data_IF_806416143833
#
_entry.id   IF_806416143833
#
_cell.length_a   1.000
_cell.length_b   1.000
_cell.length_c   1.000
_cell.angle_alpha   90.00
_cell.angle_beta   90.00
_cell.angle_gamma   90.00
#
_symmetry.space_group_name_H-M   'P 1'
#
loop_
_entity.id
_entity.type
_entity.pdbx_description
1 polymer ?
#
# COMPACT_ATOMS: atom_id res chain seq x y z
N UNK A 1 -6.64 66.56 -4.44
CA UNK A 1 -6.91 65.11 -4.93
C UNK A 1 -5.95 64.13 -6.16
N UNK A 2 -4.66 64.37 -5.89
CA UNK A 2 -4.20 64.11 -7.20
C UNK A 2 -1.98 63.44 -7.04
N UNK A 3 -2.18 63.97 -5.52
CA UNK A 3 -0.58 64.39 -5.18
C UNK A 3 -0.38 62.99 -4.42
N UNK A 4 -1.44 62.51 -3.60
CA UNK A 4 -1.72 61.83 -2.39
C UNK A 4 -1.99 59.64 -2.94
N UNK A 5 -2.01 60.18 -4.28
CA UNK A 5 -2.36 58.94 -4.89
C UNK A 5 -0.48 58.15 -5.38
N UNK A 6 0.12 58.95 -5.54
CA UNK A 6 1.74 58.48 -6.53
C UNK A 6 2.42 57.77 -5.09
N UNK A 7 1.72 57.90 -3.59
CA UNK A 7 2.52 57.69 -2.75
C UNK A 7 2.25 56.51 -1.87
N UNK A 8 0.87 55.85 -2.25
CA UNK A 8 -0.04 54.60 -2.41
C UNK A 8 0.81 53.64 -2.90
N UNK A 9 1.01 53.58 -4.19
CA UNK A 9 1.94 52.69 -5.01
C UNK A 9 3.73 52.54 -4.69
N UNK A 10 4.48 53.45 -3.95
CA UNK A 10 6.08 53.20 -3.41
C UNK A 10 5.80 52.25 -2.19
N UNK A 11 4.61 52.45 -1.30
CA UNK A 11 4.94 51.01 0.20
C UNK A 11 4.26 50.00 -0.29
N UNK A 12 3.69 50.24 -1.48
CA UNK A 12 3.91 48.72 -1.88
C UNK A 12 4.73 47.67 -2.31
N UNK A 13 5.13 47.98 -3.07
CA UNK A 13 6.84 47.92 -3.93
C UNK A 13 7.96 47.52 -2.55
N UNK A 14 7.79 47.84 -1.59
CA UNK A 14 8.96 47.53 -0.33
C UNK A 14 8.27 46.02 0.41
N UNK A 15 7.24 45.55 -0.03
CA UNK A 15 6.98 44.65 1.02
C UNK A 15 7.48 43.15 0.01
N UNK A 16 7.86 43.20 -1.30
CA UNK A 16 7.86 41.81 -2.24
C UNK A 16 9.35 41.76 -2.62
N UNK A 17 10.19 42.08 -1.80
CA UNK A 17 11.70 42.00 -1.81
C UNK A 17 12.12 40.88 -0.28
N UNK A 18 11.12 40.97 0.57
CA UNK A 18 11.41 40.01 1.71
C UNK A 18 11.07 38.81 1.76
N UNK A 19 10.56 37.82 0.61
CA UNK A 19 9.93 36.98 0.84
C UNK A 19 10.20 35.80 -0.23
N UNK A 20 11.70 35.57 0.31
CA UNK A 20 12.50 34.01 -0.51
C UNK A 20 13.65 34.01 0.88
N UNK A 21 13.27 31.96 0.37
CA UNK A 21 14.38 31.41 0.76
C UNK A 21 14.05 31.55 2.97
N UNK A 22 13.47 30.78 3.17
CA UNK A 22 13.62 29.71 4.61
C UNK A 22 12.29 28.93 4.48
N UNK A 23 12.22 28.29 3.02
CA UNK A 23 10.89 27.12 3.25
C UNK A 23 12.64 26.09 3.63
N UNK A 24 12.57 26.16 4.85
CA UNK A 24 13.92 24.79 5.56
C UNK A 24 12.92 23.43 4.74
N UNK A 25 13.95 22.94 3.91
CA UNK A 25 13.26 21.45 4.07
C UNK A 25 13.17 20.78 5.00
N UNK A 26 12.10 20.56 5.39
CA UNK A 26 11.26 19.28 6.21
C UNK A 26 12.40 17.82 6.11
N UNK A 27 12.87 17.83 6.77
CA UNK A 27 13.92 16.53 6.50
C UNK A 27 12.43 15.68 7.34
N UNK A 28 11.64 15.17 6.11
CA UNK A 28 10.73 14.64 6.54
C UNK A 28 11.78 13.06 7.11
N UNK A 29 11.35 12.88 8.18
CA UNK A 29 11.93 11.17 8.81
C UNK A 29 11.54 10.44 7.88
N UNK A 30 12.63 9.72 7.28
CA UNK A 30 11.90 8.79 6.48
C UNK A 30 12.01 7.89 7.17
N UNK A 31 10.41 7.74 7.88
CA UNK A 31 9.96 6.34 8.38
C UNK A 31 9.74 5.24 8.05
N UNK A 32 10.30 5.08 6.85
CA UNK A 32 10.03 3.83 6.22
C UNK A 32 11.67 3.41 5.31
N UNK A 33 12.71 3.99 6.07
CA UNK A 33 13.91 3.91 5.01
C UNK A 33 14.24 2.42 5.15
N UNK A 34 14.10 1.22 6.09
CA UNK A 34 14.43 -0.20 5.78
C UNK A 34 13.10 -1.05 5.69
N UNK A 35 11.79 -0.29 5.50
CA UNK A 35 11.04 -1.24 5.09
C UNK A 35 10.15 -0.40 3.45
N UNK A 36 11.01 0.28 3.25
CA UNK A 36 10.74 0.81 1.26
C UNK A 36 11.47 0.23 0.44
N UNK A 37 10.50 -1.03 0.29
CA UNK A 37 10.98 -2.49 -0.73
C UNK A 37 9.96 -2.09 -1.79
N UNK A 38 10.72 -2.18 -2.95
CA UNK A 38 9.78 -2.00 -4.44
C UNK A 38 10.16 -3.19 -4.94
N UNK A 39 8.93 -3.31 -6.17
CA UNK A 39 9.01 -4.32 -6.84
C UNK A 39 8.20 -3.45 -8.44
N UNK A 40 9.28 -3.59 -10.23
CA UNK A 40 8.93 -3.09 -10.68
C UNK A 40 8.60 -4.13 -11.22
N UNK A 41 7.51 -4.16 -11.70
CA UNK A 41 6.87 -5.58 -12.49
C UNK A 41 7.07 -5.08 -14.17
N UNK A 42 8.03 -5.61 -14.96
CA UNK A 42 8.19 -5.18 -16.38
C UNK A 42 7.60 -6.10 -17.32
N UNK A 43 6.07 -5.41 -17.47
CA UNK A 43 4.93 -6.50 -18.46
C UNK A 43 5.31 -6.09 -19.44
N UNK A 44 4.13 -6.42 -20.54
CA UNK A 44 3.63 -6.41 -21.87
C UNK A 44 2.96 -5.15 -21.65
N UNK A 45 2.37 -4.71 -20.89
CA UNK A 45 1.25 -3.18 -20.87
C UNK A 45 2.24 -2.16 -20.24
N UNK A 46 3.48 -2.32 -19.74
CA UNK A 46 4.36 -1.28 -19.38
C UNK A 46 5.04 -1.61 -17.95
N UNK A 47 5.69 -1.31 -17.29
CA UNK A 47 6.00 -0.91 -15.81
C UNK A 47 5.39 -0.92 -14.86
N UNK A 48 4.88 -1.18 -14.32
CA UNK A 48 4.20 -2.01 -12.80
C UNK A 48 4.67 -1.50 -11.59
N UNK A 49 5.08 -0.44 -10.57
CA UNK A 49 5.63 -0.15 -9.39
C UNK A 49 4.37 -0.66 -8.37
N UNK A 50 4.75 -1.28 -7.95
CA UNK A 50 4.73 -1.57 -6.12
C UNK A 50 5.63 -1.20 -5.03
N UNK A 51 5.00 -0.88 -3.74
CA UNK A 51 5.49 -0.92 -2.77
C UNK A 51 5.13 -2.56 -2.19
N UNK A 52 6.15 -2.99 -1.38
CA UNK A 52 5.75 -4.23 -0.59
C UNK A 52 5.51 -3.74 1.05
N UNK A 53 4.66 -4.46 1.73
CA UNK A 53 4.65 -4.29 2.79
C UNK A 53 5.87 -5.32 4.21
N UNK A 54 6.89 -5.51 4.19
CA UNK A 54 7.46 -6.21 5.02
C UNK A 54 7.01 -5.90 6.17
N UNK A 55 6.84 -4.73 6.67
CA UNK A 55 6.05 -4.09 7.75
C UNK A 55 4.88 -5.50 8.34
N UNK A 56 4.16 -5.92 7.65
CA UNK A 56 2.41 -6.73 7.50
C UNK A 56 2.72 -7.76 7.35
N UNK A 57 3.88 -8.75 6.31
CA UNK A 57 4.01 -9.37 5.75
C UNK A 57 5.65 -9.87 5.56
N UNK A 58 6.28 -9.94 6.84
CA UNK A 58 7.86 -10.07 6.25
C UNK A 58 8.01 -11.45 5.80
N UNK A 59 7.61 -12.39 6.25
CA UNK A 59 8.19 -13.86 5.27
C UNK A 59 7.44 -13.80 3.49
N UNK A 60 6.11 -13.15 3.68
CA UNK A 60 5.74 -12.91 2.20
C UNK A 60 6.52 -12.57 1.28
N UNK A 61 7.07 -11.28 1.70
CA UNK A 61 7.84 -10.21 1.14
C UNK A 61 9.25 -11.04 0.88
N UNK A 62 9.60 -11.78 1.62
CA UNK A 62 11.40 -12.45 1.77
C UNK A 62 10.93 -13.48 0.83
N UNK A 63 10.22 -14.33 0.48
CA UNK A 63 9.59 -15.05 -0.49
C UNK A 63 9.83 -14.52 -1.59
N UNK A 64 9.14 -13.34 -1.84
CA UNK A 64 8.46 -13.09 -3.71
C UNK A 64 9.43 -12.42 -3.71
N UNK A 65 10.07 -11.86 -3.00
CA UNK A 65 11.75 -10.72 -3.78
C UNK A 65 13.09 -12.07 -3.60
N UNK A 66 12.77 -13.25 -2.62
CA UNK A 66 13.71 -13.99 -3.17
C UNK A 66 13.55 -14.71 -4.63
N UNK A 67 12.48 -14.97 -4.83
CA UNK A 67 11.88 -15.60 -6.35
C UNK A 67 11.84 -14.95 -7.38
N UNK A 68 11.53 -13.23 -6.92
CA UNK A 68 11.65 -12.23 -8.16
C UNK A 68 13.49 -12.07 -8.58
N UNK A 69 14.08 -12.23 -7.57
CA UNK A 69 15.95 -12.10 -7.67
C UNK A 69 16.51 -13.27 -8.47
N UNK A 70 16.11 -14.74 -7.86
CA UNK A 70 16.26 -16.10 -8.84
C UNK A 70 15.67 -15.65 -10.41
N UNK A 71 14.86 -14.75 -10.57
CA UNK A 71 14.17 -14.83 -11.57
C UNK A 71 12.98 -15.65 -12.12
N UNK A 72 12.43 -16.30 -10.73
CA UNK A 72 11.30 -17.52 -10.79
C UNK A 72 9.90 -16.72 -11.47
N UNK A 73 9.87 -15.69 -11.90
CA UNK A 73 9.00 -15.32 -11.92
C UNK A 73 8.88 -14.28 -13.62
N UNK A 74 10.12 -14.69 -14.39
CA UNK A 74 10.89 -14.21 -15.54
C UNK A 74 10.24 -14.95 -16.46
N UNK A 75 9.22 -13.99 -17.64
CA UNK A 75 8.69 -14.44 -18.97
C UNK A 75 7.43 -15.40 -18.75
N UNK A 76 6.49 -15.36 -17.01
CA UNK A 76 5.59 -15.92 -16.83
C UNK A 76 3.74 -15.30 -16.97
N UNK A 77 3.03 -15.46 -17.16
CA UNK A 77 1.97 -15.05 -17.69
C UNK A 77 1.01 -15.03 -16.65
N UNK A 78 0.18 -13.82 -16.94
CA UNK A 78 -0.89 -13.76 -16.17
C UNK A 78 -2.25 -14.45 -16.72
N UNK A 79 -1.84 -15.87 -16.02
CA UNK A 79 -2.86 -16.31 -16.67
C UNK A 79 -4.46 -17.02 -16.17
N UNK A 80 -4.55 -16.06 -15.26
CA UNK A 80 -6.38 -16.24 -14.95
C UNK A 80 -6.92 -14.46 -14.58
N UNK A 81 -7.73 -13.72 -15.50
CA UNK A 81 -8.33 -12.28 -15.15
C UNK A 81 -9.77 -12.68 -15.33
N UNK A 82 -10.36 -11.84 -14.05
CA UNK A 82 -12.01 -11.78 -13.50
C UNK A 82 -11.89 -10.31 -13.65
N UNK A 83 -12.68 -10.37 -14.63
CA UNK A 83 -13.02 -9.33 -15.12
C UNK A 83 -13.88 -8.33 -14.01
N UNK A 84 -13.40 -7.23 -13.72
CA UNK A 84 -14.10 -6.43 -12.60
C UNK A 84 -13.66 -6.83 -10.74
N UNK A 85 -12.77 -7.43 -11.29
CA UNK A 85 -11.80 -8.29 -9.64
C UNK A 85 -11.42 -8.29 -9.49
N UNK A 86 -9.73 -9.13 -10.16
CA UNK A 86 -8.79 -9.34 -9.68
C UNK A 86 -7.92 -10.21 -11.16
N UNK A 87 -6.85 -9.98 -11.23
CA UNK A 87 -6.23 -10.81 -12.16
C UNK A 87 -4.88 -11.32 -11.21
N UNK A 88 -4.47 -12.41 -11.97
CA UNK A 88 -3.91 -13.73 -10.92
C UNK A 88 -2.59 -13.59 -12.42
N UNK A 89 -1.48 -14.50 -11.86
CA UNK A 89 -0.34 -14.79 -12.37
C UNK A 89 0.63 -14.84 -10.67
N UNK A 90 1.83 -15.43 -11.75
CA UNK A 90 3.31 -15.85 -10.25
C UNK A 90 3.28 -17.40 -10.18
N UNK A 91 2.59 -18.31 -11.58
CA UNK A 91 2.43 -19.46 -12.16
C UNK A 91 3.76 -19.48 -13.77
N UNK A 92 4.76 -20.40 -13.02
CA UNK A 92 5.45 -20.35 -14.26
C UNK A 92 5.36 -21.66 -15.19
N UNK A 93 4.25 -22.74 -15.06
CA UNK A 93 3.83 -23.21 -15.51
C UNK A 93 2.31 -22.35 -16.58
N UNK A 94 1.87 -21.61 -16.14
CA UNK A 94 1.00 -21.25 -16.44
C UNK A 94 -0.20 -21.29 -16.51
N UNK A 95 -0.49 -22.76 -15.83
CA UNK A 95 -1.28 -23.67 -15.55
C UNK A 95 -2.47 -23.45 -14.22
N UNK A 96 -2.10 -22.27 -13.72
CA UNK A 96 -2.75 -22.07 -12.35
C UNK A 96 -2.57 -22.97 -11.54
N UNK A 97 -1.65 -24.15 -11.64
CA UNK A 97 -1.09 -25.43 -10.58
C UNK A 97 0.24 -25.02 -10.39
N UNK A 98 1.18 -24.48 -10.67
CA UNK A 98 2.84 -24.28 -10.41
C UNK A 98 2.73 -23.56 -8.43
N UNK A 99 4.04 -24.28 -7.78
CA UNK A 99 4.31 -23.68 -6.47
C UNK A 99 5.94 -24.09 -7.02
N UNK A 100 6.65 -23.66 -6.07
CA UNK A 100 8.31 -22.99 -6.03
C UNK A 100 8.99 -24.31 -5.51
N UNK A 101 7.85 -25.15 -5.27
CA UNK A 101 8.20 -26.19 -4.35
C UNK A 101 7.98 -26.25 -2.93
N UNK A 102 7.95 -25.54 -2.43
CA UNK A 102 7.28 -25.51 -0.71
C UNK A 102 6.06 -24.72 -0.60
N UNK A 103 5.49 -24.01 0.50
CA UNK A 103 4.58 -23.49 1.01
C UNK A 103 5.37 -22.47 2.31
N UNK A 104 4.07 -21.32 2.53
CA UNK A 104 4.48 -20.63 3.19
C UNK A 104 3.01 -20.23 3.76
N UNK A 105 2.73 -19.66 5.20
CA UNK A 105 2.21 -19.42 6.07
C UNK A 105 1.75 -18.48 5.77
N UNK A 106 0.08 -17.95 6.05
CA UNK A 106 -0.55 -16.55 5.87
C UNK A 106 -0.22 -15.50 7.01
N UNK A 107 -0.26 -14.25 6.44
CA UNK A 107 0.06 -13.07 7.63
C UNK A 107 -0.81 -12.25 7.06
N UNK A 108 -1.30 -11.77 8.42
CA UNK A 108 -2.50 -10.53 8.39
C UNK A 108 -2.57 -9.93 9.56
N UNK A 109 -2.83 -8.63 9.53
CA UNK A 109 -2.65 -7.63 10.48
C UNK A 109 -3.85 -6.71 10.18
N UNK A 110 -4.67 -6.07 11.43
CA UNK A 110 -6.01 -5.37 11.53
C UNK A 110 -6.02 -4.70 10.94
N UNK A 111 -4.99 -3.50 10.28
CA UNK A 111 -5.09 -2.51 9.23
C UNK A 111 -4.52 -2.10 7.98
N UNK A 112 -4.73 -3.55 7.83
CA UNK A 112 -4.51 -4.08 5.97
C UNK A 112 -5.50 -5.02 5.67
N UNK A 113 -6.12 -4.38 4.65
CA UNK A 113 -7.40 -4.94 4.33
C UNK A 113 -7.46 -4.90 2.38
N UNK A 114 -8.59 -5.41 1.63
CA UNK A 114 -8.98 -5.40 0.72
C UNK A 114 -9.90 -4.23 0.24
N UNK A 115 -9.93 -2.73 1.15
CA UNK A 115 -11.14 -2.14 1.01
C UNK A 115 -10.56 -0.95 -0.13
N UNK A 116 -9.30 -0.98 -0.66
CA UNK A 116 -8.72 -0.33 -2.00
C UNK A 116 -8.43 -1.37 -2.76
N UNK A 117 -8.85 -0.52 -4.19
CA UNK A 117 -8.32 -1.63 -5.00
C UNK A 117 -6.67 -1.77 -5.50
N UNK A 118 -6.39 -2.34 -6.21
CA UNK A 118 -4.47 -2.53 -6.33
C UNK A 118 -4.28 -3.14 -5.78
N UNK A 119 -4.67 -3.90 -4.95
CA UNK A 119 -3.89 -4.68 -3.67
C UNK A 119 -3.27 -5.80 -3.96
N UNK A 120 -1.73 -6.19 -4.06
CA UNK A 120 -1.23 -7.10 -4.26
C UNK A 120 -1.43 -8.27 -3.15
N UNK A 121 -2.01 -9.68 -3.50
CA UNK A 121 -1.69 -10.64 -2.41
C UNK A 121 -1.81 -11.99 -2.78
N UNK A 122 -0.97 -12.71 -2.20
CA UNK A 122 -1.09 -14.02 -2.26
C UNK A 122 -2.11 -14.83 -2.93
N UNK A 123 -1.87 -15.82 -3.66
CA UNK A 123 -2.77 -16.75 -3.85
C UNK A 123 -2.52 -17.64 -3.38
N UNK A 124 -3.85 -18.11 -2.48
CA UNK A 124 -3.42 -19.87 -1.96
C UNK A 124 -4.26 -21.15 -2.36
N UNK A 125 -4.15 -21.85 -1.83
CA UNK A 125 -5.25 -23.42 -1.56
C UNK A 125 -5.86 -23.55 -0.50
N UNK A 126 -5.82 -22.61 0.53
CA UNK A 126 -6.26 -22.83 1.59
C UNK A 126 -5.32 -22.41 2.72
N UNK A 127 -5.89 -22.37 3.95
CA UNK A 127 -5.06 -21.33 4.41
C UNK A 127 -3.53 -21.95 4.94
N UNK A 128 -2.60 -21.17 5.10
CA UNK A 128 -0.96 -21.73 4.99
C UNK A 128 -0.70 -22.28 3.69
N UNK A 129 -1.46 -22.16 2.69
CA UNK A 129 -1.02 -22.25 1.52
C UNK A 129 -0.01 -21.52 0.49
N UNK A 130 0.59 -20.39 0.76
CA UNK A 130 0.92 -19.61 -0.10
C UNK A 130 2.12 -20.32 -1.04
N UNK A 131 2.34 -19.72 -2.20
CA UNK A 131 3.64 -20.43 -2.94
C UNK A 131 3.91 -19.61 -3.95
N UNK A 132 3.88 -19.37 -4.74
CA UNK A 132 4.63 -18.43 -5.90
C UNK A 132 3.38 -17.37 -6.44
N UNK A 133 2.53 -18.32 -6.58
CA UNK A 133 1.16 -17.22 -7.51
C UNK A 133 0.48 -16.23 -6.12
N UNK A 134 0.63 -15.07 -7.00
CA UNK A 134 -0.07 -14.18 -6.51
C UNK A 134 -1.29 -13.04 -7.50
N UNK A 135 -1.90 -12.47 -7.12
CA UNK A 135 -3.06 -11.62 -7.69
C UNK A 135 -3.23 -9.87 -7.23
N UNK A 136 -3.73 -9.29 -8.10
CA UNK A 136 -3.80 -8.15 -8.03
C UNK A 136 -5.47 -7.65 -8.02
N UNK A 137 -5.83 -7.11 -6.95
CA UNK A 137 -7.62 -6.39 -7.10
C UNK A 137 -7.74 -5.74 -8.21
N UNK A 138 -8.93 -5.40 -8.82
CA UNK A 138 -8.70 -4.39 -9.48
C UNK A 138 -10.14 -3.25 -9.21
N UNK A 139 -10.56 -4.35 -8.24
CA UNK A 139 -11.36 -3.33 -7.20
C UNK A 139 -11.82 -3.72 -5.69
N UNK A 140 -12.49 -3.17 -4.96
CA UNK A 140 -12.16 -3.29 -3.43
C UNK A 140 -12.54 -4.85 -3.55
N UNK A 141 -12.49 -5.86 -2.19
CA UNK A 141 -12.61 -7.00 -2.28
C UNK A 141 -13.08 -7.85 -0.35
N UNK A 142 -13.82 -6.64 0.00
CA UNK A 142 -13.71 -7.31 1.24
C UNK A 142 -13.90 -9.05 1.80
N UNK A 143 -14.59 -9.38 0.93
CA UNK A 143 -14.72 -10.79 1.35
C UNK A 143 -13.63 -12.30 0.98
N UNK A 144 -12.29 -11.24 0.87
CA UNK A 144 -11.16 -11.78 0.85
C UNK A 144 -10.27 -11.20 1.58
N UNK A 145 -10.67 -10.45 2.58
CA UNK A 145 -10.18 -9.91 4.07
C UNK A 145 -9.72 -11.36 4.93
N UNK A 146 -8.90 -11.42 5.95
CA UNK A 146 -8.16 -12.80 6.69
C UNK A 146 -8.44 -13.91 5.78
N UNK A 147 -7.88 -14.41 4.66
CA UNK A 147 -7.78 -15.32 3.85
C UNK A 147 -6.91 -15.34 2.97
N UNK A 148 -6.37 -14.17 2.66
CA UNK A 148 -5.18 -13.70 1.55
C UNK A 148 -3.89 -12.94 1.86
N UNK A 149 -2.95 -13.50 2.05
CA UNK A 149 -1.92 -12.34 2.33
C UNK A 149 -2.09 -11.09 1.74
N UNK A 150 -1.93 -9.91 2.15
CA UNK A 150 -1.77 -8.44 1.56
C UNK A 150 -0.11 -8.43 1.29
N UNK A 151 0.60 -8.38 0.75
CA UNK A 151 1.84 -8.40 0.84
C UNK A 151 2.38 -6.41 -0.30
N UNK A 152 1.96 -5.98 -0.92
CA UNK A 152 1.72 -4.85 -1.39
C UNK A 152 0.59 -3.92 -1.99
N UNK A 153 0.98 -2.83 -2.51
CA UNK A 153 0.08 -2.03 -3.33
C UNK A 153 0.84 -1.51 -4.53
N UNK A 154 0.20 -0.57 -5.78
CA UNK A 154 0.67 0.48 -6.25
C UNK A 154 1.16 1.26 -5.74
N UNK A 155 2.85 1.88 -6.44
CA UNK A 155 2.90 3.42 -6.37
C UNK A 155 2.12 4.37 -6.78
N UNK A 156 1.82 4.46 -7.83
CA UNK A 156 1.22 5.63 -8.43
C UNK A 156 -0.49 5.29 -9.32
N UNK A 157 -0.72 6.39 -9.94
CA UNK A 157 -2.33 6.41 -10.37
C UNK A 157 -1.80 5.54 -11.64
N UNK A 158 -0.39 6.14 -12.58
CA UNK A 158 -0.26 5.31 -13.98
C UNK A 158 0.08 4.16 -13.59
N UNK A 159 0.14 3.46 -12.35
CA UNK A 159 0.60 2.02 -12.19
C UNK A 159 -0.90 1.16 -11.87
N UNK A 160 -1.55 1.91 -11.70
CA UNK A 160 -2.97 0.86 -11.70
C UNK A 160 -3.80 1.31 -13.17
N UNK A 161 -3.54 2.67 -13.92
CA UNK A 161 -4.16 2.73 -15.03
C UNK A 161 -3.18 1.72 -15.62
N UNK A 162 -2.52 0.85 -15.77
CA UNK A 162 -1.62 -0.20 -16.24
C UNK A 162 -2.01 -1.29 -15.46
N UNK A 163 -2.19 -2.01 -14.38
CA UNK A 163 -3.00 -2.63 -13.85
C UNK A 163 -4.65 -3.12 -14.79
N UNK A 164 -5.16 -1.62 -14.41
CA UNK A 164 -6.44 -2.22 -15.34
C UNK A 164 -6.31 -2.46 -16.74
N UNK A 165 -5.21 -2.41 -17.53
CA UNK A 165 -4.96 -2.93 -19.11
C UNK A 165 -4.53 -4.12 -18.87
N UNK A 166 -4.00 -4.54 -17.82
CA UNK A 166 -3.53 -6.30 -17.85
C UNK A 166 -4.72 -7.21 -18.16
N UNK A 167 -4.25 -7.92 -19.16
CA UNK A 167 -5.08 -9.11 -19.46
C UNK A 167 -4.86 -10.34 -19.58
N UNK A 168 -5.15 -11.22 -19.03
CA UNK A 168 -5.16 -12.87 -18.94
C UNK A 168 -3.75 -13.02 -20.48
N UNK A 169 -2.97 -13.66 -20.19
CA UNK A 169 -1.53 -13.83 -20.98
C UNK A 169 -0.80 -12.64 -21.80
N UNK A 170 -1.41 -12.22 -20.69
CA UNK A 170 -0.01 -10.64 -20.36
C UNK A 170 1.29 -11.15 -19.80
N UNK A 171 2.32 -10.60 -19.85
CA UNK A 171 3.59 -11.62 -20.02
C UNK A 171 4.24 -10.51 -19.07
N UNK A 172 4.98 -11.10 -17.73
CA UNK A 172 5.74 -10.81 -16.64
C UNK A 172 6.80 -10.94 -17.53
N UNK A 173 8.06 -9.95 -18.06
CA UNK A 173 9.14 -10.32 -18.61
C UNK A 173 10.21 -10.58 -17.71
N UNK A 174 10.35 -9.47 -16.65
CA UNK A 174 11.21 -9.69 -15.69
C UNK A 174 10.77 -8.27 -14.33
N UNK A 175 10.87 -8.66 -12.83
CA UNK A 175 10.71 -8.10 -11.93
C UNK A 175 11.89 -7.68 -10.87
N UNK A 176 12.02 -6.44 -10.89
CA UNK A 176 13.17 -5.80 -10.72
C UNK A 176 12.56 -5.32 -8.74
N UNK A 177 13.27 -5.81 -8.33
CA UNK A 177 13.55 -5.24 -6.73
C UNK A 177 14.36 -4.01 -6.31
N UNK A 178 13.86 -2.94 -5.47
CA UNK A 178 14.51 -1.84 -5.13
C UNK A 178 14.47 -1.70 -3.66
N UNK A 179 15.49 -1.14 -2.82
CA UNK A 179 15.32 -1.13 -1.96
C UNK A 179 16.45 -2.03 -0.82
N UNK A 180 15.83 -2.31 0.46
CA UNK A 180 16.91 -2.90 1.33
C UNK A 180 15.94 -4.85 1.14
N UNK A 181 16.35 -5.17 0.18
CA UNK A 181 16.05 -6.17 -0.16
C UNK A 181 16.82 -7.22 0.45
N UNK A 182 18.12 -6.85 0.35
CA UNK A 182 19.34 -7.69 0.87
C UNK A 182 19.09 -8.03 2.67
N UNK A 183 19.06 -6.92 3.52
CA UNK A 183 18.66 -6.63 4.41
C UNK A 183 17.63 -7.84 5.05
N UNK A 184 16.55 -7.13 4.69
CA UNK A 184 14.59 -8.45 4.61
C UNK A 184 15.33 -10.32 4.16
N UNK A 185 16.34 -10.26 3.47
CA UNK A 185 16.31 -11.69 3.12
C UNK A 185 17.54 -12.16 4.09
N UNK A 186 18.72 -11.61 4.34
CA UNK A 186 19.13 -11.46 5.90
C UNK A 186 18.93 -11.88 6.90
N UNK A 187 17.61 -11.11 7.21
CA UNK A 187 17.12 -11.63 8.67
C UNK A 187 15.99 -12.44 8.80
N UNK A 188 15.80 -13.52 7.20
CA UNK A 188 14.96 -14.81 7.31
C UNK A 188 16.26 -15.74 6.50
N UNK A 189 17.25 -15.57 6.61
CA UNK A 189 18.60 -16.32 6.04
C UNK A 189 17.82 -17.87 5.86
N UNK A 190 18.18 -18.35 7.21
CA UNK A 190 17.94 -20.15 7.65
C UNK A 190 16.61 -20.50 6.32
N UNK A 191 15.57 -19.73 6.55
CA UNK A 191 14.11 -20.16 5.49
C UNK A 191 14.52 -19.85 4.32
N UNK A 192 15.20 -19.02 3.55
CA UNK A 192 15.55 -18.44 2.63
C UNK A 192 16.72 -19.66 2.06
N UNK A 193 17.93 -19.80 2.85
CA UNK A 193 18.40 -21.17 2.33
C UNK A 193 17.78 -22.37 2.10
N UNK A 194 16.62 -22.56 3.21
CA UNK A 194 16.11 -23.82 2.95
C UNK A 194 15.38 -23.63 1.44
N UNK A 195 14.58 -22.52 1.32
CA UNK A 195 13.90 -22.54 -0.15
C UNK A 195 14.79 -22.51 -0.92
N UNK A 196 15.82 -21.96 -0.92
CA UNK A 196 17.00 -21.98 -2.17
C UNK A 196 17.31 -23.09 -2.76
N UNK A 197 17.43 -24.16 -1.67
CA UNK A 197 17.47 -25.65 -1.92
C UNK A 197 16.81 -26.07 -2.41
N UNK A 198 15.30 -26.55 -2.58
CA UNK A 198 14.27 -26.53 -2.71
C UNK A 198 14.42 -26.34 -4.30
N UNK A 199 14.51 -25.09 -4.71
CA UNK A 199 14.27 -23.91 -5.74
C UNK A 199 15.33 -24.65 -6.77
N UNK A 200 16.82 -24.71 -6.20
CA UNK A 200 18.16 -25.76 -6.61
C UNK A 200 17.61 -26.79 -7.02
N UNK A 201 16.84 -27.49 -7.03
CA UNK A 201 16.36 -29.31 -7.12
C UNK A 201 15.06 -28.67 -8.11
N UNK A 202 14.06 -28.26 -7.59
CA UNK A 202 13.16 -28.48 -8.67
C UNK A 202 13.03 -26.98 -10.38
N UNK A 203 14.23 -26.35 -9.81
CA UNK A 203 14.02 -24.99 -10.99
C UNK A 203 15.82 -24.72 -11.33
N UNK A 204 16.70 -25.88 -11.68
CA UNK A 204 17.79 -25.81 -11.84
C UNK A 204 18.37 -25.08 -12.71
N UNK A 205 17.74 -24.19 -13.51
CA UNK A 205 18.03 -22.75 -14.25
C UNK A 205 17.76 -21.82 -14.18
N UNK A 206 17.44 -21.59 -12.75
CA UNK A 206 16.81 -20.02 -12.10
C UNK A 206 18.49 -19.62 -11.81
N UNK A 207 18.51 -18.50 -11.47
CA UNK A 207 19.85 -17.20 -10.91
C UNK A 207 19.93 -17.75 -9.79
N UNK A 208 21.22 -18.13 -8.99
CA UNK A 208 21.05 -18.00 -7.68
C UNK A 208 21.84 -16.71 -6.87
N UNK A 209 20.63 -16.58 -5.89
CA UNK A 209 21.17 -15.23 -5.34
C UNK A 209 21.54 -15.47 -3.58
N UNK A 210 22.99 -15.83 -3.70
CA UNK A 210 23.38 -16.29 -2.06
C UNK A 210 23.21 -14.94 -1.05
N UNK A 211 22.23 -15.25 0.14
CA UNK A 211 22.13 -15.00 1.06
C UNK A 211 22.96 -13.86 1.68
N UNK A 212 23.40 -12.60 1.99
CA UNK A 212 24.31 -12.05 2.51
C UNK A 212 24.23 -12.57 4.27
N UNK A 213 25.45 -12.44 5.10
CA UNK A 213 25.18 -12.89 6.65
C UNK A 213 24.66 -11.50 7.24
N UNK A 214 24.18 -11.76 8.01
CA UNK A 214 23.43 -10.76 8.40
C UNK A 214 24.52 -9.67 9.54
N UNK A 215 25.46 -10.16 9.77
CA UNK A 215 26.56 -9.03 10.39
C UNK A 215 26.99 -8.40 9.38
N UNK A 216 27.06 -8.67 7.97
CA UNK A 216 27.87 -7.66 7.21
C UNK A 216 26.85 -6.33 6.82
N UNK A 217 25.54 -6.38 8.11
CA UNK A 217 24.27 -4.97 7.66
C UNK A 217 24.76 -4.33 8.87
N UNK A 218 25.54 -4.84 10.01
CA UNK A 218 25.88 -3.92 11.02
C UNK A 218 25.27 -3.03 12.14
N UNK A 219 24.83 -1.59 12.19
CA UNK A 219 24.26 -0.88 12.85
C UNK A 219 22.07 -0.75 12.24
N UNK A 220 22.42 -1.52 10.90
CA UNK A 220 21.57 -1.36 10.08
C UNK A 220 20.20 -2.08 10.50
N UNK A 221 20.55 -3.19 11.52
CA UNK A 221 19.81 -4.38 11.26
C UNK A 221 18.92 -3.64 12.80
N UNK A 222 19.72 -2.98 13.89
CA UNK A 222 19.07 -2.14 14.82
C UNK A 222 18.25 -1.08 14.13
N UNK A 223 18.91 -0.42 13.90
CA UNK A 223 18.09 0.94 13.10
C UNK A 223 16.57 0.50 12.17
N UNK A 224 16.29 -0.61 11.71
CA UNK A 224 15.94 -1.60 11.19
C UNK A 224 14.33 -1.99 12.56
N UNK A 225 14.62 -2.87 13.53
CA UNK A 225 14.30 -3.18 14.32
C UNK A 225 13.90 -1.45 15.08
N UNK A 226 14.25 -0.91 15.26
CA UNK A 226 13.29 0.53 15.81
C UNK A 226 12.86 1.30 15.00
N UNK A 227 12.44 1.02 13.75
CA UNK A 227 11.93 1.64 12.80
C UNK A 227 10.48 1.15 12.72
N UNK A 228 10.80 -0.63 12.83
CA UNK A 228 9.57 -1.14 13.03
C UNK A 228 9.00 -0.99 14.50
N UNK A 229 9.58 -0.61 15.47
CA UNK A 229 9.44 -0.24 16.40
C UNK A 229 8.51 0.91 16.54
N UNK A 230 8.77 2.16 15.47
CA UNK A 230 7.80 3.18 15.44
C UNK A 230 6.62 2.86 14.96
N UNK A 231 6.82 2.37 13.71
CA UNK A 231 5.60 1.53 12.86
C UNK A 231 4.58 1.00 13.92
N UNK A 232 4.67 0.30 14.38
CA UNK A 232 3.81 -0.61 15.42
C UNK A 232 3.58 0.45 16.70
N UNK A 233 4.37 0.93 17.45
CA UNK A 233 4.13 1.69 18.24
C UNK A 233 3.12 3.18 18.18
N UNK A 234 1.73 2.97 18.81
CA UNK A 234 0.50 3.77 17.98
C UNK A 234 1.30 5.23 18.62
N UNK A 235 1.67 6.34 18.21
CA UNK A 235 1.35 7.48 18.28
C UNK A 235 0.87 7.64 19.35
N UNK A 236 1.10 8.16 20.38
CA UNK A 236 -0.02 9.01 20.89
C UNK A 236 -0.11 10.36 20.36
N UNK A 237 -0.98 10.67 20.17
CA UNK A 237 -1.49 12.12 19.84
C UNK A 237 -1.01 13.21 20.63
N UNK A 238 0.02 13.45 20.57
CA UNK A 238 0.35 14.79 21.35
C UNK A 238 -0.45 15.53 20.52
N UNK A 239 -1.53 15.86 21.56
CA UNK A 239 -2.78 16.60 21.15
C UNK A 239 -2.15 18.05 21.09
N UNK A 240 -1.74 18.48 20.03
CA UNK A 240 -1.67 19.58 19.16
C UNK A 240 -2.61 19.95 19.60
N UNK A 241 -3.14 21.07 20.84
CA UNK A 241 -4.66 22.23 20.75
C UNK A 241 -5.17 21.93 19.73
N UNK A 242 -6.35 21.21 19.31
CA UNK A 242 -6.75 21.97 17.69
C UNK A 242 -7.10 23.17 18.13
N UNK A 243 -5.93 24.50 17.54
CA UNK A 243 -6.38 25.61 17.73
C UNK A 243 -7.62 25.69 16.99
N UNK A 244 -8.46 26.02 18.27
CA UNK A 244 -9.93 26.23 18.09
C UNK A 244 -9.81 27.45 16.85
N UNK A 245 -10.01 27.51 16.15
CA UNK A 245 -10.33 28.44 15.09
C UNK A 245 -11.52 29.41 15.64
N UNK A 246 -11.19 30.46 16.08
CA UNK A 246 -12.10 31.63 16.82
C UNK A 246 -13.45 31.81 15.79
N UNK A 247 -14.29 30.81 15.85
CA UNK A 247 -15.67 30.38 15.45
C UNK A 247 -16.06 31.12 15.71
N UNK A 248 -16.69 32.42 15.02
CA UNK A 248 -17.63 33.83 15.45
C UNK A 248 -18.85 33.17 15.99
N UNK A 249 -19.21 34.21 17.04
CA UNK A 249 -20.33 32.88 17.67
C UNK A 249 -22.07 33.10 16.90
N UNK A 250 -21.80 33.57 15.90
CA UNK A 250 -22.85 34.02 14.43
C UNK A 250 -22.72 32.73 13.88
N UNK A 251 -21.13 31.80 13.60
CA UNK A 251 -21.23 30.57 12.82
C UNK A 251 -21.96 29.51 13.60
N UNK A 252 -21.21 29.38 14.79
CA UNK A 252 -22.32 28.28 16.11
C UNK A 252 -23.95 28.27 15.64
N UNK A 253 -24.01 29.63 15.95
CA UNK A 253 -25.59 29.89 16.28
C UNK A 253 -26.04 29.16 14.57
N UNK A 254 -25.62 29.48 13.38
CA UNK A 254 -26.22 29.25 12.57
C UNK A 254 -26.48 27.31 12.62
N UNK A 255 -24.89 27.50 12.49
CA UNK A 255 -24.46 25.76 12.64
C UNK A 255 -25.93 24.70 13.38
N UNK A 256 -25.95 25.27 14.85
CA UNK A 256 -27.14 25.31 15.54
C UNK A 256 -28.45 25.14 15.23
N UNK A 257 -28.86 26.06 14.46
CA UNK A 257 -30.17 26.39 14.16
C UNK A 257 -30.41 25.41 12.76
N UNK A 258 -29.27 25.17 11.84
CA UNK A 258 -29.38 24.35 10.86
C UNK A 258 -29.82 22.48 11.63
N UNK A 259 -28.93 21.94 12.23
CA UNK A 259 -29.29 21.11 13.29
C UNK A 259 -30.49 20.72 13.56
N UNK A 260 -31.03 21.57 14.47
CA UNK A 260 -32.85 21.81 15.02
C UNK A 260 -33.30 21.59 14.13
N UNK A 261 -33.44 22.64 12.93
CA UNK A 261 -34.02 22.47 11.83
C UNK A 261 -34.58 20.80 10.98
N UNK A 262 -33.19 20.56 11.07
CA UNK A 262 -33.14 18.84 10.49
C UNK A 262 -33.65 18.12 11.42
N UNK A 263 -33.74 18.27 12.15
CA UNK A 263 -34.20 17.61 13.69
C UNK A 263 -35.65 17.79 13.83
N UNK A 264 -35.70 18.89 14.08
CA UNK A 264 -38.00 19.06 13.63
C UNK A 264 -37.97 18.04 12.59
N UNK A 265 -37.25 18.15 11.69
CA UNK A 265 -38.04 18.08 9.91
C UNK A 265 -38.09 16.48 10.37
N UNK A 266 -36.93 16.01 10.73
CA UNK A 266 -37.03 14.24 10.75
C UNK A 266 -38.26 14.05 11.57
N UNK A 267 -38.59 14.26 12.90
CA UNK A 267 -39.50 14.23 13.51
C UNK A 267 -40.90 14.44 12.83
N UNK A 268 -41.41 15.35 12.35
CA UNK A 268 -42.49 15.76 11.44
C UNK A 268 -42.33 14.52 10.78
N UNK A 269 -41.89 14.53 9.55
CA UNK A 269 -41.83 13.03 8.91
C UNK A 269 -41.61 12.08 9.53
N UNK A 270 -40.99 11.32 10.94
CA UNK A 270 -41.79 10.51 11.43
C UNK A 270 -43.19 10.47 11.52
N UNK A 271 -43.47 11.55 12.60
CA UNK A 271 -44.81 11.70 12.72
C UNK A 271 -45.99 11.44 11.73
N UNK A 272 -45.56 11.63 10.77
CA UNK A 272 -46.86 11.76 9.67
C UNK A 272 -46.87 10.34 9.02
N UNK A 273 -45.72 9.43 9.23
CA UNK A 273 -45.85 8.30 8.46
C UNK A 273 -46.55 7.30 9.49
N UNK A 274 -46.19 7.71 11.02
CA UNK A 274 -47.17 7.25 12.27
C UNK A 274 -48.83 7.19 12.08
N UNK A 275 -49.06 8.50 11.86
CA UNK A 275 -50.33 9.12 11.06
C UNK A 275 -50.92 8.09 10.10
N UNK A 276 -50.30 7.80 8.71
CA UNK A 276 -50.77 7.22 8.28
C UNK A 276 -50.82 5.76 8.02
N UNK A 277 -49.91 5.55 8.83
CA UNK A 277 -50.03 4.23 9.75
C UNK A 277 -51.35 3.71 10.44
N UNK A 278 -51.47 4.88 10.98
CA UNK A 278 -53.19 4.38 12.13
C UNK A 278 -54.18 4.85 11.11
N UNK A 279 -54.67 5.16 10.36
CA UNK A 279 -55.53 5.54 9.47
C UNK A 279 -55.87 4.53 7.88
N UNK A 280 -55.50 3.57 8.27
CA UNK A 280 -55.80 2.35 7.06
C UNK A 280 -56.21 1.22 7.81
N UNK A 281 -57.10 0.96 8.93
CA UNK A 281 -58.58 0.07 9.15
C UNK A 281 -59.42 0.48 9.60
#
# INVERSE_FOLDING_TARGET
MKRYLKLLFVSLALFILGGCSFFGKKDSVDITRYNDIRATFVTSQGDIEFYLYPEAAPITVANFVNLALRGYYDNTVFHRAIENFMIQGGDPTGTGQGTPGYLTDDEFVDWLDFYQPGMLAMANMGPNTNGSQFFITIYPADSLNQRYTIFGEFVTQGDYDRIKKLEKGDVIKEIKINGHADLLLSLNKDRVDEWNKILDKEYPNLKKYPVKDLSEFGNEVEQYRTELEKIYTPKEKEVEEEKEFFIPRFIRATEQKIKERKAAKIEKEQSEKIIDEFTLD
#
